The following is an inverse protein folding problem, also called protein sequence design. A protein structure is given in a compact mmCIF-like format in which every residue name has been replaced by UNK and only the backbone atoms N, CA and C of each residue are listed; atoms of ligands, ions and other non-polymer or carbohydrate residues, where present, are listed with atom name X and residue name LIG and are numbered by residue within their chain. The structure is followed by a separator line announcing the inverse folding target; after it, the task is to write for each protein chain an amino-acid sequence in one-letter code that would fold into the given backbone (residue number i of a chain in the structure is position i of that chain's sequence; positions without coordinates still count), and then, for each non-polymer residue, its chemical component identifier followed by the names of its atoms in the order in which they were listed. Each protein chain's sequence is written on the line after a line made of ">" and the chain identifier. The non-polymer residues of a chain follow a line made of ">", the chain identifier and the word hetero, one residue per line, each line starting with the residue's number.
data_IF_624683249180
#
_entry.id   IF_624683249180
#
_cell.length_a   1.000
_cell.length_b   1.000
_cell.length_c   1.000
_cell.angle_alpha   90.00
_cell.angle_beta   90.00
_cell.angle_gamma   90.00
#
_symmetry.space_group_name_H-M   'P 1'
#
loop_
_entity.id
_entity.type
_entity.pdbx_description
1 polymer ?
#
# COMPACT_ATOMS: atom_id res chain seq x y z
N UNK A 1 -6.05 14.45 6.24
CA UNK A 1 -5.52 13.49 7.56
C UNK A 1 -4.29 13.58 7.86
N UNK A 2 -3.51 14.13 8.51
CA UNK A 2 -1.79 13.82 8.80
C UNK A 2 -1.02 12.77 8.50
N UNK A 3 -0.14 12.17 8.02
CA UNK A 3 0.32 10.91 7.97
C UNK A 3 0.87 10.59 10.05
N UNK A 4 0.36 9.62 9.69
CA UNK A 4 0.62 9.00 11.44
C UNK A 4 2.31 8.98 11.65
N UNK A 5 2.60 9.63 12.79
CA UNK A 5 4.32 9.15 12.97
C UNK A 5 4.54 8.03 13.70
N UNK A 6 5.56 7.15 13.18
CA UNK A 6 6.16 5.96 13.72
C UNK A 6 6.99 6.29 15.13
N UNK A 7 6.76 5.66 16.42
CA UNK A 7 7.73 5.49 17.07
C UNK A 7 8.62 4.80 16.64
N UNK A 8 8.17 3.44 16.54
CA UNK A 8 9.36 1.91 16.26
C UNK A 8 8.37 1.18 15.73
N UNK A 9 9.63 0.67 14.43
CA UNK A 9 9.14 -0.39 13.98
C UNK A 9 9.32 -1.66 14.41
N UNK A 10 8.11 -2.30 14.75
CA UNK A 10 7.84 -4.00 15.79
C UNK A 10 8.27 -5.39 14.64
N UNK A 11 8.00 -4.85 13.64
CA UNK A 11 7.71 -5.76 13.33
C UNK A 11 8.09 -5.29 11.42
N UNK A 12 9.41 -5.71 10.67
CA UNK A 12 9.99 -5.38 9.31
C UNK A 12 8.97 -5.73 7.89
N UNK A 13 8.90 -7.11 8.24
CA UNK A 13 8.03 -7.86 7.13
C UNK A 13 7.08 -8.88 7.84
N UNK A 14 5.94 -9.26 7.62
CA UNK A 14 5.00 -10.01 7.78
C UNK A 14 4.12 -10.43 6.38
N UNK A 15 3.58 -11.06 6.94
CA UNK A 15 2.11 -11.64 6.11
C UNK A 15 0.86 -11.66 6.48
N UNK A 16 -0.08 -10.84 5.87
CA UNK A 16 -1.46 -10.24 6.23
C UNK A 16 -2.33 -11.66 6.18
N UNK A 17 -3.68 -12.16 6.35
CA UNK A 17 -4.88 -12.76 6.30
C UNK A 17 -5.38 -12.51 5.32
N UNK A 18 -5.87 -13.33 4.26
CA UNK A 18 -6.53 -13.34 2.91
C UNK A 18 -7.87 -12.20 3.36
N UNK A 19 -8.21 -12.60 3.84
CA UNK A 19 -9.55 -11.69 4.47
C UNK A 19 -8.79 -10.54 4.88
N UNK A 20 -8.00 -10.09 5.04
CA UNK A 20 -7.38 -8.18 5.71
C UNK A 20 -7.10 -8.17 4.50
N UNK A 21 -6.24 -8.98 3.29
CA UNK A 21 -5.62 -8.42 2.06
C UNK A 21 -6.49 -7.70 1.10
N UNK A 22 -7.93 -8.49 0.74
CA UNK A 22 -8.99 -8.88 -0.02
C UNK A 22 -10.11 -7.62 0.83
N UNK A 23 -9.99 -7.03 2.24
CA UNK A 23 -10.55 -6.11 2.43
C UNK A 23 -9.97 -4.71 2.13
N UNK A 24 -8.68 -4.47 1.74
CA UNK A 24 -7.78 -3.87 1.88
C UNK A 24 -7.68 -3.14 -0.12
N UNK A 25 -7.61 -4.09 -0.56
CA UNK A 25 -7.80 -4.32 -1.96
C UNK A 25 -9.26 -3.81 -2.44
N UNK A 26 -10.18 -4.38 -1.49
CA UNK A 26 -11.82 -3.77 -1.78
C UNK A 26 -11.72 -1.90 -1.27
N UNK A 27 -11.00 -1.64 -0.34
CA UNK A 27 -10.62 -0.35 -0.18
C UNK A 27 -9.90 0.36 -0.92
N UNK A 28 -9.27 0.13 -1.61
CA UNK A 28 -8.24 1.08 -2.50
C UNK A 28 -9.02 0.87 -3.83
N UNK A 29 -9.39 0.09 -4.00
CA UNK A 29 -10.29 -0.37 -5.65
C UNK A 29 -11.43 1.25 -5.42
N UNK A 30 -12.43 1.14 -4.21
CA UNK A 30 -13.62 2.08 -3.77
C UNK A 30 -13.10 3.58 -3.90
N UNK A 31 -12.20 3.53 -2.73
CA UNK A 31 -11.56 4.88 -2.32
C UNK A 31 -10.94 5.46 -2.97
N UNK A 32 -9.86 5.00 -4.04
CA UNK A 32 -8.58 5.51 -4.73
C UNK A 32 -8.77 4.77 -6.17
N UNK A 33 -9.43 4.12 -6.73
CA UNK A 33 -9.79 3.10 -7.93
C UNK A 33 -8.69 2.47 -8.45
N UNK A 34 -9.01 1.89 -9.14
CA UNK A 34 -8.08 0.88 -10.36
C UNK A 34 -6.73 0.79 -10.05
N UNK A 35 -5.71 -0.16 -10.21
CA UNK A 35 -4.38 0.16 -10.54
C UNK A 35 -3.23 0.81 -8.89
N UNK A 36 -3.87 -0.21 -8.14
CA UNK A 36 -3.34 0.34 -6.50
C UNK A 36 -3.63 -1.22 -5.84
N UNK A 37 -2.29 -1.95 -5.05
CA UNK A 37 -2.67 -3.24 -4.71
C UNK A 37 -1.52 -2.40 -2.80
N UNK A 38 -1.99 -3.44 -2.05
CA UNK A 38 -1.53 -3.30 -0.93
C UNK A 38 -0.33 -3.73 -0.87
N UNK A 39 1.39 -4.19 0.05
CA UNK A 39 1.98 -4.84 -0.17
C UNK A 39 3.06 -4.28 1.30
N UNK A 40 3.92 -5.23 1.53
CA UNK A 40 4.95 -4.61 2.45
C UNK A 40 4.40 -4.53 3.59
N UNK A 41 3.33 -5.25 4.26
CA UNK A 41 2.57 -5.37 5.60
C UNK A 41 4.12 -5.30 6.56
N UNK A 42 4.05 -3.86 7.47
CA UNK A 42 4.89 -3.94 8.89
C UNK A 42 4.09 -3.73 9.81
N UNK A 43 4.18 -4.60 11.10
CA UNK A 43 3.95 -3.75 12.38
C UNK A 43 4.57 -2.86 13.19
N UNK A 44 3.77 -1.77 13.04
CA UNK A 44 4.21 -0.43 13.58
C UNK A 44 3.86 -0.08 15.22
N UNK A 45 4.57 0.80 15.37
CA UNK A 45 3.60 1.57 16.71
C UNK A 45 4.03 2.98 16.50
N UNK A 46 2.64 3.32 16.61
CA UNK A 46 2.87 5.14 16.60
C UNK A 46 3.18 5.96 17.61
N UNK A 47 3.39 6.96 17.93
CA UNK A 47 3.64 8.01 19.07
C UNK A 47 2.78 8.09 20.12
N UNK A 48 1.70 7.68 19.68
CA UNK A 48 0.52 7.38 20.99
C UNK A 48 0.57 6.58 21.44
N UNK A 49 1.40 5.61 21.10
CA UNK A 49 1.71 4.40 21.81
C UNK A 49 0.44 2.80 20.85
N UNK A 50 0.12 3.44 20.11
CA UNK A 50 -0.79 2.54 19.53
C UNK A 50 -0.42 1.87 18.39
N UNK A 51 -0.43 0.35 18.24
CA UNK A 51 -0.10 -1.16 17.19
C UNK A 51 -0.33 -0.90 16.19
N UNK A 52 -0.42 -0.85 14.90
CA UNK A 52 -0.81 -1.00 13.59
C UNK A 52 0.06 -1.75 12.17
N UNK A 53 -0.98 -2.03 11.73
CA UNK A 53 -0.28 -2.52 10.50
C UNK A 53 -0.34 -1.21 9.19
N UNK A 54 1.11 -1.20 8.88
CA UNK A 54 1.48 -0.29 7.97
C UNK A 54 1.73 -1.08 6.52
N UNK A 55 1.22 -1.24 5.39
CA UNK A 55 1.40 -1.30 4.55
C UNK A 55 1.87 0.09 3.38
N UNK A 56 2.82 -0.62 2.36
CA UNK A 56 2.58 0.13 1.16
C UNK A 56 1.78 -0.12 0.14
N UNK A 57 1.35 0.75 -0.88
CA UNK A 57 0.26 1.05 -1.63
C UNK A 57 1.81 1.07 -3.01
N UNK A 58 1.45 -0.19 -4.15
CA UNK A 58 2.10 -0.01 -5.24
C UNK A 58 1.35 0.28 -6.55
N UNK A 59 1.72 1.18 -7.14
CA UNK A 59 0.96 1.59 -8.58
C UNK A 59 0.79 0.55 -9.37
N UNK A 60 -0.24 -0.27 -10.13
CA UNK A 60 -0.05 -1.74 -10.97
C UNK A 60 -1.27 -1.24 -11.48
N UNK A 61 -0.69 -2.07 -12.64
CA UNK A 61 -1.28 -1.92 -14.13
C UNK A 61 -1.58 -3.21 -15.16
N UNK A 62 -1.97 -3.17 -16.02
CA UNK A 62 -1.96 -4.60 -16.65
C UNK A 62 -0.94 -3.99 -18.47
N UNK A 63 0.23 -4.42 -18.09
CA UNK A 63 0.54 -3.93 -18.95
C UNK A 63 0.49 -5.36 -21.11
N UNK A 64 1.54 -5.17 -21.41
CA UNK A 64 1.85 -5.67 -23.08
C UNK A 64 1.41 -7.72 -21.99
N UNK A 65 0.78 -8.10 -23.19
CA UNK A 65 0.28 -9.65 -23.10
C UNK A 65 0.08 -9.95 -21.16
N UNK A 66 -1.14 -9.11 -21.06
CA UNK A 66 -1.98 -9.29 -19.65
C UNK A 66 -0.84 -9.96 -18.70
N UNK A 67 0.19 -9.13 -18.57
CA UNK A 67 1.24 -9.02 -17.28
C UNK A 67 0.67 -8.04 -16.53
N UNK A 68 0.54 -8.19 -15.44
CA UNK A 68 0.46 -7.15 -13.74
C UNK A 68 1.81 -6.97 -13.96
N UNK A 69 1.61 -5.62 -14.23
CA UNK A 69 3.01 -4.66 -14.00
C UNK A 69 3.00 -3.57 -12.43
N UNK A 70 4.14 -3.46 -11.90
CA UNK A 70 3.75 -2.32 -10.85
C UNK A 70 5.43 -1.37 -11.25
N UNK A 71 4.62 -0.29 -11.46
CA UNK A 71 5.59 1.20 -10.90
C UNK A 71 6.24 1.14 -10.13
N UNK A 72 5.95 1.07 -8.55
CA UNK A 72 6.20 0.96 -7.45
C UNK A 72 5.40 1.79 -6.55
N UNK A 73 6.59 1.60 -5.09
CA UNK A 73 5.71 2.15 -4.24
C UNK A 73 5.13 3.98 -3.79
N UNK A 74 4.13 4.23 -4.24
CA UNK A 74 3.47 5.11 -4.27
C UNK A 74 2.57 5.98 -3.29
N UNK A 75 2.55 5.07 -2.37
CA UNK A 75 2.02 5.65 -1.11
C UNK A 75 1.46 4.62 -0.09
N UNK A 76 0.92 4.68 1.23
CA UNK A 76 0.58 4.13 2.58
C UNK A 76 -1.00 4.06 2.93
N UNK A 77 -0.76 3.11 3.74
CA UNK A 77 -2.11 2.89 4.28
C UNK A 77 -1.48 2.01 5.85
N UNK A 78 -2.69 2.78 7.07
CA UNK A 78 -2.38 2.27 8.39
C UNK A 78 -3.57 1.72 8.67
N UNK A 79 -3.60 0.16 9.17
CA UNK A 79 -4.61 -0.03 9.51
C UNK A 79 -4.70 -0.43 10.99
N UNK A 80 -5.69 -0.41 11.76
CA UNK A 80 -5.97 -0.78 13.50
C UNK A 80 -6.08 -2.27 13.34
N UNK A 81 -5.06 -2.90 14.08
CA UNK A 81 -4.49 -3.96 14.50
C UNK A 81 -6.21 -4.87 14.88
N UNK A 82 -7.39 -3.91 15.74
CA UNK A 82 -7.82 -4.94 16.63
C UNK A 82 -9.24 -5.39 15.59
N UNK A 83 -9.54 -3.96 14.80
CA UNK A 83 -10.84 -4.06 13.82
C UNK A 83 -10.37 -3.53 13.07
N UNK A 84 -9.46 -3.67 12.41
CA UNK A 84 -8.98 -3.28 10.85
C UNK A 84 -9.85 -2.47 9.95
N UNK A 85 -9.96 -1.43 10.84
CA UNK A 85 -10.37 0.02 10.64
C UNK A 85 -9.33 0.83 10.01
N UNK A 86 -9.05 1.28 8.90
CA UNK A 86 -8.28 2.23 7.59
C UNK A 86 -7.92 3.54 8.96
N UNK A 87 -6.94 3.94 9.61
CA UNK A 87 -6.63 4.55 10.64
C UNK A 87 -5.95 5.97 9.50
N UNK A 88 -5.33 5.69 8.23
CA UNK A 88 -4.84 6.93 7.21
C UNK A 88 -4.69 6.20 6.24
N UNK A 89 -5.26 6.31 4.71
CA UNK A 89 -4.67 6.00 2.98
C UNK A 89 -4.00 7.40 3.02
N UNK A 90 -2.81 7.35 2.01
CA UNK A 90 -2.66 8.73 1.26
C UNK A 90 -3.25 8.91 0.65
N UNK A 91 -3.77 10.22 0.24
CA UNK A 91 -4.85 10.54 -0.60
C UNK A 91 -4.67 10.35 -2.86
N UNK A 92 -5.56 10.55 -3.16
CA UNK A 92 -5.97 10.49 -4.36
C UNK A 92 -4.45 11.76 -5.00
N UNK A 93 -4.78 13.13 -4.91
CA UNK A 93 -3.91 13.72 -4.86
C UNK A 93 -2.33 13.83 -4.72
N UNK A 94 -2.08 13.01 -3.49
CA UNK A 94 -0.32 13.02 -3.30
C UNK A 94 -0.09 11.36 -4.06
N UNK A 95 -1.02 10.59 -4.21
CA UNK A 95 -1.18 8.99 -5.10
C UNK A 95 -0.09 9.62 -6.66
N UNK A 96 -1.66 10.50 -7.05
CA UNK A 96 -0.76 10.69 -8.56
C UNK A 96 0.35 12.12 -8.75
N UNK A 97 0.83 12.60 -7.89
CA UNK A 97 1.72 13.31 -7.78
C UNK A 97 3.17 12.32 -7.25
N UNK A 98 3.17 11.41 -6.72
CA UNK A 98 3.72 10.50 -6.63
C UNK A 98 4.39 9.26 -7.66
N UNK A 99 2.98 8.93 -8.30
CA UNK A 99 3.08 8.25 -9.78
C UNK A 99 4.06 9.44 -10.70
N UNK A 100 3.56 10.08 -10.60
CA UNK A 100 4.10 11.59 -11.80
C UNK A 100 5.56 11.47 -11.77
N UNK A 101 6.18 11.74 -10.35
CA UNK A 101 7.56 11.60 -10.12
C UNK A 101 8.26 10.66 -10.13
N UNK A 102 8.09 9.52 -9.94
CA UNK A 102 8.25 7.98 -10.34
C UNK A 102 8.09 7.82 -12.53
N UNK A 103 7.53 8.85 -13.03
CA UNK A 103 7.63 8.21 -14.43
C UNK A 103 8.62 9.66 -14.78
N UNK A 104 8.93 10.79 -14.02
CA UNK A 104 9.48 11.75 -14.56
C UNK A 104 11.15 11.44 -14.08
N UNK A 105 11.05 10.65 -12.97
CA UNK A 105 12.38 10.00 -12.51
C UNK A 105 13.01 8.73 -13.52
N UNK A 106 12.18 8.29 -14.36
CA UNK A 106 12.60 7.45 -15.55
C UNK A 106 12.69 5.99 -14.95
N UNK A 107 11.87 5.68 -13.65
CA UNK A 107 11.05 4.63 -13.31
C UNK A 107 10.83 3.81 -14.02
N UNK A 108 11.38 2.45 -14.58
CA UNK A 108 10.43 1.64 -15.42
C UNK A 108 9.87 0.51 -14.63
N UNK A 109 8.29 0.84 -14.91
CA UNK A 109 7.74 -0.63 -14.48
C UNK A 109 8.22 -1.83 -14.72
N UNK A 110 8.16 -2.40 -13.64
CA UNK A 110 8.62 -4.27 -13.57
C UNK A 110 7.52 -5.07 -13.63
N UNK A 111 7.30 -6.10 -14.45
CA UNK A 111 6.59 -7.88 -14.19
C UNK A 111 6.56 -7.73 -12.77
N UNK A 112 5.46 -7.48 -12.19
CA UNK A 112 5.27 -8.37 -10.65
C UNK A 112 5.36 -9.85 -10.84
N UNK A 113 5.56 -10.55 -10.13
CA UNK A 113 5.56 -11.71 -9.78
C UNK A 113 4.43 -12.21 -9.51
N UNK A 114 3.82 -13.50 -10.45
CA UNK A 114 2.75 -13.85 -10.13
C UNK A 114 3.14 -15.11 -8.48
N UNK A 115 2.69 -14.32 -7.57
CA UNK A 115 2.95 -14.87 -6.57
C UNK A 115 1.93 -15.99 -6.24
N UNK A 116 2.59 -17.05 -5.89
CA UNK A 116 1.93 -18.33 -5.21
C UNK A 116 0.94 -17.49 -4.11
N UNK A 117 -0.75 -17.96 -4.87
CA UNK A 117 -1.60 -17.77 -3.59
C UNK A 117 -1.46 -18.95 -2.97
#
# INVERSE_FOLDING_TARGET
>A
MSVPKISKVLQEKGEISDELDYALMKYLLQNRGSGFTPCQPQLVELEDGKKVIKLSIDNTFIGKDNQLMGLGIVGIIYVDMENFNVLYATSNEELDKNIQKLEEAGVKSQPRPHGKY
#
